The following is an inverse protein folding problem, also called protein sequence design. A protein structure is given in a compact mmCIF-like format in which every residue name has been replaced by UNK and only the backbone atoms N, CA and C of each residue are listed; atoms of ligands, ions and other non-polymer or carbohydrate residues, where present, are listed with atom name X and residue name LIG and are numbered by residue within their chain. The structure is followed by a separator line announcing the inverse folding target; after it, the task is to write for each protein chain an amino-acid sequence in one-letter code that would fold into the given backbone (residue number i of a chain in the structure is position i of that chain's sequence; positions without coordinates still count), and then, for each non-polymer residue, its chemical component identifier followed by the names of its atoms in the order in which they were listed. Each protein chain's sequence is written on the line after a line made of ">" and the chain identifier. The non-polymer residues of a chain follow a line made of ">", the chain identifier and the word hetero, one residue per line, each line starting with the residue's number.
data_IF_854430367067
#
_entry.id   IF_854430367067
#
_cell.length_a   1.000
_cell.length_b   1.000
_cell.length_c   1.000
_cell.angle_alpha   90.00
_cell.angle_beta   90.00
_cell.angle_gamma   90.00
#
_symmetry.space_group_name_H-M   'P 1'
#
loop_
_entity.id
_entity.type
_entity.pdbx_description
1 polymer ?
#
# COMPACT_ATOMS: atom_id res chain seq x y z
N UNK A 1 -2.88 -9.56 -13.85
CA UNK A 1 -3.63 -8.73 -14.02
C UNK A 1 -3.73 -8.07 -15.08
N UNK A 2 -4.62 -8.40 -16.26
CA UNK A 2 -4.28 -7.37 -17.81
C UNK A 2 -5.15 -6.02 -17.95
N UNK A 3 -4.30 -4.95 -18.58
CA UNK A 3 -4.87 -3.76 -18.37
C UNK A 3 -6.44 -4.07 -18.87
N UNK A 4 -7.07 -3.04 -18.15
CA UNK A 4 -8.87 -3.03 -18.56
C UNK A 4 -8.34 -1.44 -18.87
N UNK A 5 -9.01 -1.16 -20.06
CA UNK A 5 -9.08 -0.12 -20.78
C UNK A 5 -10.88 0.28 -20.29
N UNK A 6 -11.06 0.92 -18.84
CA UNK A 6 -11.82 1.47 -18.01
C UNK A 6 -12.06 2.74 -19.03
N UNK A 7 -13.01 2.73 -19.40
CA UNK A 7 -14.18 4.42 -19.76
C UNK A 7 -14.06 5.43 -18.30
N UNK A 8 -14.31 6.47 -18.94
CA UNK A 8 -14.35 7.30 -17.99
C UNK A 8 -15.39 7.24 -16.74
N UNK A 9 -16.22 6.49 -17.01
CA UNK A 9 -17.51 6.62 -15.95
C UNK A 9 -17.00 5.53 -14.76
N UNK A 10 -16.60 3.97 -15.69
CA UNK A 10 -15.81 2.92 -14.84
C UNK A 10 -14.78 3.06 -14.08
N UNK A 11 -14.05 4.05 -14.58
CA UNK A 11 -12.97 4.45 -13.65
C UNK A 11 -13.68 5.36 -12.67
N UNK A 12 -14.74 6.49 -12.27
CA UNK A 12 -15.45 6.73 -11.56
C UNK A 12 -15.96 5.74 -10.27
N UNK A 13 -16.45 4.63 -10.80
CA UNK A 13 -17.11 3.89 -10.05
C UNK A 13 -15.98 2.86 -9.22
N UNK A 14 -14.44 2.79 -10.16
CA UNK A 14 -13.92 2.32 -9.33
C UNK A 14 -13.42 3.09 -8.26
N UNK A 15 -12.88 4.22 -8.20
CA UNK A 15 -12.72 5.59 -7.68
C UNK A 15 -13.91 5.14 -6.02
N UNK A 16 -14.95 5.22 -7.01
CA UNK A 16 -16.03 4.98 -5.29
C UNK A 16 -16.01 4.29 -4.84
N UNK A 17 -15.74 2.85 -5.03
CA UNK A 17 -16.05 1.82 -4.87
C UNK A 17 -14.71 1.96 -3.59
N UNK A 18 -13.40 2.09 -4.06
CA UNK A 18 -12.43 2.41 -3.59
C UNK A 18 -12.37 2.78 -2.20
N UNK A 19 -12.71 4.08 -2.57
CA UNK A 19 -13.33 5.25 -1.37
C UNK A 19 -14.23 4.66 -0.40
N UNK A 20 -15.41 4.45 -0.84
CA UNK A 20 -15.94 3.70 0.53
C UNK A 20 -15.33 2.27 1.18
N UNK A 21 -14.59 1.62 0.39
CA UNK A 21 -13.78 0.44 1.10
C UNK A 21 -12.92 1.05 2.33
N UNK A 22 -12.04 2.35 1.59
CA UNK A 22 -11.43 3.00 2.60
C UNK A 22 -11.74 3.80 3.44
N UNK A 23 -12.93 4.30 3.29
CA UNK A 23 -13.85 5.12 4.65
C UNK A 23 -14.19 3.82 5.43
N UNK A 24 -14.36 3.16 5.52
CA UNK A 24 -15.29 1.57 6.06
C UNK A 24 -14.02 1.05 7.21
N UNK A 25 -12.96 1.07 6.49
CA UNK A 25 -11.38 1.10 7.22
C UNK A 25 -11.14 1.73 7.97
N UNK A 26 -10.69 3.42 7.28
CA UNK A 26 -10.93 4.18 8.27
C UNK A 26 -12.20 4.17 9.42
N UNK A 27 -13.30 4.11 9.29
CA UNK A 27 -14.11 3.78 10.99
C UNK A 27 -13.95 3.40 11.74
N UNK A 28 -13.15 1.97 11.33
CA UNK A 28 -13.18 0.82 11.93
C UNK A 28 -11.89 0.55 12.93
N UNK A 29 -10.96 1.58 12.31
CA UNK A 29 -9.79 1.49 13.02
C UNK A 29 -9.73 3.02 13.66
N UNK A 30 -10.35 4.00 13.79
CA UNK A 30 -10.32 5.22 13.93
C UNK A 30 -9.18 6.15 13.12
N UNK A 31 -9.12 5.45 12.03
CA UNK A 31 -7.92 6.31 11.15
C UNK A 31 -8.19 7.46 10.52
N UNK A 32 -7.10 8.08 10.22
CA UNK A 32 -7.36 9.21 9.08
C UNK A 32 -7.30 8.67 7.56
N UNK A 33 -7.77 9.14 6.96
CA UNK A 33 -8.33 8.47 5.56
C UNK A 33 -7.28 9.69 4.22
N UNK A 34 -6.36 9.31 3.89
CA UNK A 34 -5.19 9.99 3.27
C UNK A 34 -5.17 9.50 1.25
N UNK A 35 -5.04 10.18 0.56
CA UNK A 35 -4.42 10.28 -0.85
C UNK A 35 -3.47 9.28 -0.67
N UNK A 36 -2.81 7.72 -1.62
CA UNK A 36 -1.68 7.66 -1.67
C UNK A 36 -0.46 9.08 -1.71
N UNK A 37 0.85 9.14 -1.13
CA UNK A 37 1.71 10.53 -1.65
C UNK A 37 3.28 9.74 -1.42
N UNK A 38 4.04 10.46 -2.15
CA UNK A 38 5.76 9.38 -1.86
C UNK A 38 5.81 9.02 -0.39
N UNK A 39 5.37 10.22 0.99
CA UNK A 39 5.59 9.60 1.69
C UNK A 39 5.26 8.41 2.21
N UNK A 40 4.29 7.71 2.01
CA UNK A 40 4.01 6.51 2.35
C UNK A 40 4.54 5.30 1.75
N UNK A 41 5.09 5.47 0.82
CA UNK A 41 6.03 4.31 0.28
C UNK A 41 7.89 4.31 0.24
N UNK A 42 7.79 5.38 0.46
CA UNK A 42 9.17 5.73 0.44
C UNK A 42 10.11 6.72 1.95
N UNK A 43 8.71 7.14 2.66
CA UNK A 43 9.29 7.71 4.25
C UNK A 43 10.28 9.05 3.59
N UNK A 44 11.25 9.05 4.27
CA UNK A 44 11.93 10.01 4.41
C UNK A 44 13.01 10.11 2.62
N UNK A 45 12.70 9.14 2.07
CA UNK A 45 13.21 9.30 0.78
C UNK A 45 12.26 9.73 0.04
N UNK A 46 11.34 10.26 -0.04
CA UNK A 46 10.41 10.70 -0.64
C UNK A 46 10.84 11.61 -1.34
N UNK A 47 11.32 12.54 -1.04
CA UNK A 47 11.86 14.23 -1.95
C UNK A 47 12.39 13.45 -3.14
N UNK A 48 13.49 12.38 -3.02
CA UNK A 48 14.81 11.71 -3.75
C UNK A 48 13.63 11.28 -4.91
N UNK A 49 12.23 10.39 -4.82
CA UNK A 49 11.95 9.72 -5.64
C UNK A 49 10.21 10.79 -6.53
N UNK A 50 9.68 11.46 -5.39
CA UNK A 50 8.01 12.20 -5.58
C UNK A 50 7.12 11.08 -6.10
N UNK A 51 6.18 11.52 -7.14
CA UNK A 51 5.19 10.50 -7.57
C UNK A 51 6.30 9.59 -8.90
N UNK A 52 7.13 9.05 -8.61
CA UNK A 52 7.86 8.06 -9.71
C UNK A 52 7.95 6.48 -8.52
N UNK A 53 8.18 5.47 -9.46
CA UNK A 53 8.19 4.64 -8.89
C UNK A 53 10.11 4.21 -8.90
N UNK A 54 10.68 3.93 -7.92
CA UNK A 54 12.08 3.41 -8.43
C UNK A 54 12.20 2.28 -8.76
N UNK A 55 13.28 1.64 -9.84
CA UNK A 55 13.03 0.69 -10.11
C UNK A 55 13.75 -0.75 -9.25
N UNK A 56 13.21 -1.61 -9.27
CA UNK A 56 13.63 -3.01 -8.67
C UNK A 56 13.06 -3.20 -7.30
N UNK A 57 13.31 -3.67 -6.37
CA UNK A 57 12.31 -3.89 -4.87
C UNK A 57 12.35 -2.78 -3.87
N UNK A 58 11.40 -1.93 -3.97
CA UNK A 58 11.07 -1.27 -3.03
C UNK A 58 9.88 -2.08 -1.76
N UNK A 59 10.70 -1.95 -0.16
CA UNK A 59 10.17 -2.30 0.77
C UNK A 59 9.84 -1.48 1.48
N UNK A 60 7.82 -1.44 1.45
CA UNK A 60 7.15 -0.74 2.33
C UNK A 60 7.03 -0.71 3.51
N UNK A 61 7.13 -0.33 4.41
CA UNK A 61 6.80 -0.85 5.90
C UNK A 61 5.24 0.61 6.05
N UNK A 62 4.35 0.10 6.61
CA UNK A 62 3.50 0.80 6.99
C UNK A 62 3.39 0.60 8.38
N UNK A 63 2.92 1.81 8.88
CA UNK A 63 3.05 1.91 10.13
C UNK A 63 1.79 0.71 10.66
N UNK A 64 2.37 0.21 12.25
CA UNK A 64 0.86 -0.87 12.84
C UNK A 64 -0.27 0.05 12.69
N UNK A 65 -1.02 -0.92 12.20
CA UNK A 65 -2.21 -1.03 12.03
C UNK A 65 -2.92 0.19 10.92
N UNK A 66 -1.84 0.69 10.09
CA UNK A 66 -2.22 1.20 8.77
C UNK A 66 -2.52 0.19 7.89
N UNK A 67 -3.29 0.86 6.82
CA UNK A 67 -3.73 0.29 5.38
C UNK A 67 -3.87 0.97 4.59
N UNK A 68 -2.87 -0.05 3.66
CA UNK A 68 -2.92 0.75 2.01
C UNK A 68 -4.03 0.18 1.32
N UNK A 69 -4.45 0.60 0.15
CA UNK A 69 -5.69 0.57 -0.76
C UNK A 69 -5.61 1.24 -1.85
N UNK A 70 -5.07 0.11 -3.06
CA UNK A 70 -4.46 0.38 -4.35
C UNK A 70 -5.72 -0.64 -5.07
N UNK A 71 -6.49 0.74 -5.80
CA UNK A 71 -7.19 0.19 -6.87
C UNK A 71 -6.80 0.24 -8.30
N UNK A 72 -5.51 0.77 -8.88
CA UNK A 72 -5.42 1.02 -9.70
C UNK A 72 -3.89 1.71 -9.75
N UNK A 73 -3.18 1.87 -11.31
CA UNK A 73 -1.94 2.49 -11.21
C UNK A 73 -1.65 3.31 -12.79
N UNK A 74 -0.77 4.65 -12.04
CA UNK A 74 -0.78 5.34 -13.12
C UNK A 74 0.28 5.24 -14.06
N UNK A 75 0.47 4.85 -15.44
CA UNK A 75 1.90 4.86 -16.09
C UNK A 75 1.84 6.15 -17.32
N UNK A 76 3.22 6.73 -16.95
CA UNK A 76 3.33 7.84 -18.01
C UNK A 76 4.86 7.22 -18.84
N UNK A 77 5.10 6.30 -18.17
CA UNK A 77 6.76 5.84 -19.09
C UNK A 77 6.63 4.41 -19.66
N UNK A 78 7.00 3.95 -21.09
CA UNK A 78 6.79 3.43 -21.93
C UNK A 78 7.41 2.07 -21.96
N UNK A 79 8.88 2.73 -21.33
CA UNK A 79 9.46 1.35 -20.97
C UNK A 79 9.14 0.48 -19.63
N UNK A 80 7.81 1.03 -18.64
CA UNK A 80 7.65 0.03 -17.62
C UNK A 80 6.75 -1.21 -18.03
N UNK A 81 7.27 -2.49 -17.45
CA UNK A 81 6.97 -3.75 -17.88
C UNK A 81 6.04 -3.87 -17.15
N UNK A 82 6.18 -3.80 -16.05
CA UNK A 82 5.34 -4.72 -14.95
C UNK A 82 5.51 -3.64 -13.30
N UNK A 83 4.60 -3.95 -13.18
CA UNK A 83 4.77 -3.64 -11.12
C UNK A 83 3.97 -4.72 -10.40
N UNK A 84 4.62 -5.31 -9.40
CA UNK A 84 4.22 -6.92 -8.88
C UNK A 84 3.75 -5.97 -7.60
N UNK A 85 2.94 -6.07 -6.55
CA UNK A 85 2.88 -6.08 -5.46
C UNK A 85 2.79 -7.42 -4.40
N UNK A 86 3.53 -7.34 -3.68
CA UNK A 86 3.94 -8.40 -2.86
C UNK A 86 3.73 -8.52 -1.43
N UNK A 87 2.80 -9.24 -0.83
CA UNK A 87 2.71 -9.20 0.50
C UNK A 87 1.92 -10.45 0.99
N UNK A 88 2.80 -11.44 1.83
CA UNK A 88 2.54 -12.36 2.99
C UNK A 88 1.88 -13.78 1.79
N UNK A 89 3.04 -13.72 0.82
CA UNK A 89 3.06 -14.60 -0.27
C UNK A 89 2.32 -14.34 -1.44
N UNK A 90 1.33 -13.43 -1.47
CA UNK A 90 0.33 -12.95 -2.29
C UNK A 90 0.74 -12.28 -3.50
N UNK A 91 1.06 -12.61 -4.83
CA UNK A 91 1.42 -11.63 -5.97
C UNK A 91 0.48 -11.55 -6.82
N UNK A 92 0.53 -9.90 -6.17
CA UNK A 92 -0.46 -9.56 -7.46
C UNK A 92 0.93 -8.35 -8.80
N UNK A 93 0.59 -8.71 -9.84
CA UNK A 93 0.51 -8.14 -10.76
C UNK A 93 0.33 -7.80 -12.02
N UNK A 94 0.11 -6.04 -12.14
CA UNK A 94 -0.16 -5.76 -13.40
C UNK A 94 0.81 -5.48 -14.33
N UNK A 95 0.59 -6.13 -15.60
CA UNK A 95 1.14 -6.14 -16.57
C UNK A 95 0.96 -4.86 -17.05
N UNK A 96 1.87 -3.84 -17.48
CA UNK A 96 1.80 -2.32 -18.65
C UNK A 96 1.98 -3.04 -19.69
N UNK A 97 1.86 -3.90 -20.99
CA UNK A 97 2.20 -3.86 -22.10
C UNK A 97 2.99 -2.87 -22.33
N UNK A 98 4.16 -2.88 -23.19
CA UNK A 98 4.89 -1.91 -23.64
C UNK A 98 4.40 -1.23 -24.66
N UNK A 99 4.21 -0.05 -24.40
CA UNK A 99 3.23 0.87 -25.12
C UNK A 99 3.79 1.77 -26.17
N UNK A 100 4.29 0.28 -27.39
CA UNK A 100 4.77 0.97 -28.58
C UNK A 100 3.70 1.82 -29.48
N UNK A 101 2.90 1.63 -28.74
CA UNK A 101 1.38 1.95 -29.67
C UNK A 101 0.51 2.84 -28.83
N UNK A 102 0.88 3.19 -27.50
CA UNK A 102 -0.47 3.96 -26.86
C UNK A 102 0.35 5.52 -26.80
N UNK A 103 0.11 6.43 -27.80
CA UNK A 103 0.67 7.95 -27.56
C UNK A 103 -0.10 8.39 -26.13
N UNK A 104 -0.64 7.74 -25.06
CA UNK A 104 -1.39 8.81 -24.44
C UNK A 104 -0.78 7.73 -22.66
N UNK A 105 -1.15 8.45 -21.75
CA UNK A 105 -1.36 7.84 -20.13
C UNK A 105 -2.29 7.18 -20.12
N UNK A 106 -1.68 5.86 -19.14
CA UNK A 106 -2.59 4.69 -19.15
C UNK A 106 -2.76 4.55 -17.61
N UNK A 107 -3.88 3.71 -17.44
CA UNK A 107 -4.53 3.56 -16.39
C UNK A 107 -4.47 2.07 -16.46
N UNK A 108 -4.03 1.30 -15.18
CA UNK A 108 -4.43 0.27 -15.65
C UNK A 108 -5.13 0.20 -13.91
N UNK A 109 -6.20 -1.33 -14.01
CA UNK A 109 -7.33 -0.82 -12.60
C UNK A 109 -7.81 -1.80 -12.18
N UNK A 110 -8.40 -2.70 -11.15
CA UNK A 110 -8.72 -3.57 -10.41
C UNK A 110 -9.71 -3.72 -10.19
N UNK A 111 -10.55 -4.81 -10.80
CA UNK A 111 -11.72 -4.89 -10.42
C UNK A 111 -12.84 -4.85 -8.86
N UNK A 112 -11.26 -5.18 -7.66
CA UNK A 112 -11.73 -4.91 -6.46
C UNK A 112 -10.33 -4.46 -5.50
N UNK A 113 -10.39 -3.37 -5.35
CA UNK A 113 -9.39 -2.68 -4.53
C UNK A 113 -8.55 -3.91 -3.68
N UNK A 114 -7.07 -3.84 -3.85
CA UNK A 114 -5.86 -4.51 -3.28
C UNK A 114 -6.21 -3.95 -1.80
N UNK A 115 -6.09 -4.80 -0.90
CA UNK A 115 -6.00 -3.98 0.52
C UNK A 115 -4.76 -4.69 1.16
N UNK A 116 -3.75 -3.52 1.43
CA UNK A 116 -2.28 -4.62 2.09
C UNK A 116 -2.19 -3.65 3.71
N UNK A 117 -1.47 -4.55 4.55
CA UNK A 117 -1.27 -4.26 5.87
C UNK A 117 0.27 -4.99 6.33
N UNK A 118 0.91 -3.67 7.06
CA UNK A 118 2.38 -4.30 7.38
C UNK A 118 3.44 -3.77 6.71
N UNK A 119 3.87 -5.00 6.18
CA UNK A 119 5.21 -5.23 4.92
C UNK A 119 5.02 -4.94 3.31
N UNK A 120 5.06 -4.47 3.04
CA UNK A 120 4.81 -4.54 1.26
C UNK A 120 5.73 -4.53 0.64
N UNK A 121 6.28 -5.49 -0.31
CA UNK A 121 7.26 -5.08 -1.25
C UNK A 121 6.63 -4.80 -2.65
N UNK A 122 7.10 -4.05 -3.53
CA UNK A 122 6.53 -3.39 -4.66
C UNK A 122 7.60 -3.81 -5.93
N UNK A 123 7.92 -4.64 -6.43
CA UNK A 123 9.05 -4.99 -7.47
C UNK A 123 8.51 -4.20 -9.00
N UNK A 124 9.36 -3.26 -9.53
CA UNK A 124 9.46 -2.66 -10.22
C UNK A 124 10.00 -3.14 -12.02
N UNK A 125 9.83 -3.38 -13.02
CA UNK A 125 10.77 -3.74 -13.97
C UNK A 125 10.44 -3.16 -15.68
N UNK A 126 12.21 -3.05 -16.03
CA UNK A 126 11.73 -1.93 -17.02
C UNK A 126 11.82 -2.93 -18.34
N UNK A 127 12.29 -2.82 -19.02
CA UNK A 127 13.16 -3.24 -20.16
C UNK A 127 13.65 -2.09 -21.03
N UNK A 128 14.19 -1.15 -20.24
CA UNK A 128 14.83 0.13 -21.03
C UNK A 128 16.31 -0.40 -20.90
N UNK A 129 16.70 -0.49 -22.19
CA UNK A 129 18.73 -0.19 -21.70
C UNK A 129 19.42 0.61 -21.15
N UNK A 130 18.65 1.85 -20.58
CA UNK A 130 19.14 2.92 -20.50
C UNK A 130 19.51 2.95 -18.62
N UNK A 131 20.75 3.57 -18.28
CA UNK A 131 20.77 3.45 -16.79
C UNK A 131 19.78 4.42 -16.24
N UNK A 132 18.58 4.11 -16.19
CA UNK A 132 18.05 4.54 -15.09
C UNK A 132 17.26 4.06 -13.74
N UNK A 133 17.22 4.96 -12.72
CA UNK A 133 16.70 4.68 -11.28
C UNK A 133 15.28 4.34 -11.20
N UNK A 134 14.12 4.82 -12.11
CA UNK A 134 12.97 5.18 -11.48
C UNK A 134 12.36 4.92 -13.08
N UNK A 135 10.88 4.78 -13.11
CA UNK A 135 9.95 4.91 -13.90
C UNK A 135 8.87 6.28 -13.59
N UNK A 136 7.99 6.69 -14.24
CA UNK A 136 7.35 7.67 -14.60
C UNK A 136 5.70 6.59 -14.24
N UNK A 137 5.37 6.08 -13.45
CA UNK A 137 4.19 5.44 -12.96
C UNK A 137 3.75 5.59 -11.23
N UNK A 138 2.80 5.60 -10.60
CA UNK A 138 2.16 5.75 -9.79
C UNK A 138 1.04 5.26 -8.86
N UNK A 139 1.05 3.79 -7.96
CA UNK A 139 0.07 3.59 -7.85
C UNK A 139 -1.54 4.78 -7.25
N UNK A 140 -2.35 4.13 -7.68
CA UNK A 140 -3.48 4.83 -7.34
C UNK A 140 -4.24 4.39 -6.22
N UNK A 141 -4.51 4.92 -5.51
CA UNK A 141 -5.25 4.43 -3.66
C UNK A 141 -5.03 5.80 -3.06
N UNK A 142 -5.78 4.81 -1.41
CA UNK A 142 -6.00 5.32 -0.42
C UNK A 142 -4.61 4.93 0.63
N UNK A 143 -4.79 5.56 1.65
CA UNK A 143 -3.18 5.33 2.55
C UNK A 143 -4.01 5.55 3.98
N UNK A 144 -4.47 5.07 4.97
CA UNK A 144 -5.28 4.79 6.32
C UNK A 144 -4.50 5.03 7.37
N UNK A 145 -3.89 6.18 8.36
CA UNK A 145 -3.12 6.34 9.19
C UNK A 145 -4.18 6.39 10.44
N UNK A 146 -3.76 5.43 11.55
CA UNK A 146 -4.93 5.40 12.82
C UNK A 146 -4.53 6.81 13.20
N UNK A 147 -5.03 7.15 14.35
CA UNK A 147 -5.13 8.34 15.11
C UNK A 147 -4.65 8.08 16.35
N UNK A 148 -4.33 7.11 16.47
CA UNK A 148 -3.26 6.44 17.82
C UNK A 148 -3.08 5.68 17.48
N UNK A 149 -1.44 5.55 17.96
CA UNK A 149 -0.58 3.97 18.07
C UNK A 149 -1.51 2.95 18.18
N UNK A 150 -1.54 1.54 18.15
CA UNK A 150 -2.12 0.27 18.09
C UNK A 150 -2.31 0.49 20.34
N UNK A 151 -3.23 0.22 20.71
CA UNK A 151 -2.68 -0.16 22.27
C UNK A 151 -2.02 -0.97 22.23
N UNK A 152 -0.68 -1.02 23.57
CA UNK A 152 -0.05 -2.24 23.52
C UNK A 152 -0.68 -3.10 24.64
N UNK A 153 -0.81 -4.25 24.12
CA UNK A 153 -1.61 -5.22 24.75
C UNK A 153 -0.72 -5.28 25.93
N UNK A 154 -0.80 -4.72 26.69
CA UNK A 154 -0.13 -4.99 28.55
C UNK A 154 -0.47 -6.51 29.03
N UNK A 155 0.64 -7.17 29.02
CA UNK A 155 0.78 -8.80 29.20
C UNK A 155 -0.53 -8.68 30.82
N UNK A 156 -1.19 -9.61 30.96
CA UNK A 156 -2.23 -9.52 32.19
C UNK A 156 -1.27 -9.88 33.74
N UNK A 157 -1.77 -8.50 34.44
CA UNK A 157 -0.61 -8.42 35.58
C UNK A 157 -1.43 -9.58 36.58
N UNK A 158 0.45 -10.68 36.49
CA UNK A 158 0.17 -11.74 37.67
C UNK A 158 -0.64 -11.32 39.14
N UNK A 159 -1.79 -11.58 39.51
CA UNK A 159 -1.64 -11.40 40.39
C UNK A 159 -1.24 -11.98 41.81
N UNK A 160 -0.85 -10.69 42.14
CA UNK A 160 0.25 -10.99 43.72
C UNK A 160 -0.32 -12.07 44.36
N UNK A 161 0.05 -13.27 44.08
CA UNK A 161 -0.42 -14.35 45.65
C UNK A 161 0.13 -14.19 46.70
N UNK A 162 -0.77 -13.77 47.68
CA UNK A 162 -0.77 -13.07 49.03
C UNK A 162 0.54 -13.63 49.41
N UNK A 163 1.52 -13.29 50.26
CA UNK A 163 2.02 -13.73 51.41
C UNK A 163 1.48 -13.96 52.67
N UNK A 164 -0.12 -15.06 53.15
CA UNK A 164 0.01 -15.26 54.18
C UNK A 164 0.05 -16.85 54.78
N UNK A 165 1.26 -17.40 54.91
CA UNK A 165 2.07 -17.88 55.40
C UNK A 165 3.70 -17.75 55.70
N UNK A 166 4.02 -17.71 56.93
CA UNK A 166 3.78 -17.73 59.02
C UNK A 166 4.36 -17.00 59.54
N UNK A 167 3.75 -16.17 60.00
CA UNK A 167 3.68 -15.53 61.95
C UNK A 167 2.98 -16.39 62.81
N UNK A 168 3.39 -16.93 63.25
CA UNK A 168 3.19 -17.40 64.97
C UNK A 168 2.18 -18.17 65.40
N UNK A 169 2.92 -19.21 66.35
CA UNK A 169 2.86 -19.29 67.80
C UNK A 169 3.08 -21.50 67.76
N UNK A 170 4.24 -21.17 68.59
CA UNK A 170 3.95 -21.71 69.93
C UNK A 170 4.24 -22.95 70.39
#
# INVERSE_FOLDING_TARGET
>A
MWFLPLTRNEAVEAIKKAYSIAQEYARKIGGRLEVIQPKHIYGDSADKFGYSLQIGRITVNLPPAAVLIVWGFYNADEYLDFVRFIQDGRVFEWFVEPIAYYPERVGVWAEEPLVFRNVIYIDVHTTSTEQRDRVYGWPLGYFISPLQPPQEVRPPKRRRVERRQKGGQS
#
